data_IF_194627731382
#
_entry.id   IF_194627731382
#
_cell.length_a   1.000
_cell.length_b   1.000
_cell.length_c   1.000
_cell.angle_alpha   90.00
_cell.angle_beta   90.00
_cell.angle_gamma   90.00
#
_symmetry.space_group_name_H-M   'P 1'
#
loop_
_entity.id
_entity.type
_entity.pdbx_description
1 polymer ?
#
# COMPACT_ATOMS: atom_id res chain seq x y z
N UNK A 1 19.32 -10.09 6.10
CA UNK A 1 19.84 -9.07 6.96
C UNK A 1 19.12 -8.80 8.85
N UNK A 2 19.84 -8.19 9.66
CA UNK A 2 19.34 -7.95 10.78
C UNK A 2 19.89 -6.37 10.96
N UNK A 3 19.25 -5.83 11.66
CA UNK A 3 19.79 -4.86 12.22
C UNK A 3 19.22 -4.79 14.05
N UNK A 4 20.08 -4.05 15.06
CA UNK A 4 20.10 -3.95 16.21
C UNK A 4 19.29 -2.87 16.26
N UNK A 5 18.55 -2.76 17.60
CA UNK A 5 17.96 -1.25 18.13
C UNK A 5 18.66 -0.11 18.29
N UNK A 6 20.11 0.02 18.53
CA UNK A 6 20.98 1.30 18.41
C UNK A 6 21.06 1.26 17.09
N UNK A 7 21.34 0.37 15.92
CA UNK A 7 21.46 0.70 14.45
C UNK A 7 20.35 1.37 14.40
N UNK A 8 18.65 0.81 14.78
CA UNK A 8 17.35 1.68 14.07
C UNK A 8 17.38 2.63 14.52
N UNK A 9 18.11 2.95 16.02
CA UNK A 9 17.71 4.31 16.45
C UNK A 9 19.05 5.52 15.64
N UNK A 10 19.80 5.17 15.28
CA UNK A 10 20.74 5.83 14.57
C UNK A 10 20.00 5.89 13.31
N UNK A 11 19.81 5.46 12.30
CA UNK A 11 18.97 5.07 10.84
C UNK A 11 17.66 5.65 11.05
N UNK A 12 16.92 5.48 11.50
CA UNK A 12 15.92 6.76 11.95
C UNK A 12 15.95 8.01 11.98
N UNK A 13 17.05 8.37 12.19
CA UNK A 13 17.38 9.66 12.04
C UNK A 13 17.69 10.52 10.63
N UNK A 14 17.66 9.32 9.50
CA UNK A 14 17.67 10.24 8.51
C UNK A 14 16.28 10.22 7.19
N UNK A 15 16.29 11.21 6.27
CA UNK A 15 15.01 11.20 5.59
C UNK A 15 14.97 10.36 4.84
N UNK A 16 15.98 9.39 4.21
CA UNK A 16 15.26 7.71 3.31
C UNK A 16 16.37 6.96 3.71
N UNK A 17 15.50 5.88 3.56
CA UNK A 17 16.14 4.72 4.28
C UNK A 17 15.59 3.18 2.94
N UNK A 18 16.67 2.52 2.69
CA UNK A 18 16.41 1.59 1.24
C UNK A 18 16.93 0.08 2.76
N UNK A 19 16.25 -0.48 3.26
CA UNK A 19 16.49 -1.73 4.14
C UNK A 19 15.62 -3.08 3.56
N UNK A 20 15.58 -3.38 2.35
CA UNK A 20 14.60 -4.27 1.55
C UNK A 20 15.23 -5.78 2.08
N UNK A 21 16.19 -5.98 2.16
CA UNK A 21 16.96 -7.42 2.97
C UNK A 21 16.31 -7.79 4.50
N UNK A 22 15.65 -6.77 5.06
CA UNK A 22 15.08 -6.94 6.21
C UNK A 22 13.94 -7.89 6.51
N UNK A 23 14.00 -9.35 6.61
CA UNK A 23 12.85 -10.02 6.55
C UNK A 23 11.70 -9.84 7.88
N UNK A 24 11.95 -8.92 8.91
CA UNK A 24 11.41 -8.98 10.40
C UNK A 24 12.18 -7.51 11.04
N UNK A 25 11.27 -7.25 12.16
CA UNK A 25 11.92 -6.05 12.82
C UNK A 25 10.66 -6.38 14.24
N UNK A 26 11.43 -5.43 15.18
CA UNK A 26 10.53 -5.52 16.70
C UNK A 26 9.94 -4.17 16.35
N UNK A 27 9.08 -3.75 18.22
CA UNK A 27 8.63 -2.72 17.85
C UNK A 27 9.47 -1.64 18.09
N UNK A 28 10.25 -1.65 19.27
CA UNK A 28 11.26 -0.59 19.05
C UNK A 28 12.26 -0.12 17.83
N UNK A 29 12.76 -0.98 16.75
CA UNK A 29 12.91 -0.94 15.44
C UNK A 29 11.73 -0.31 15.10
N UNK A 30 10.92 -0.53 14.78
CA UNK A 30 9.65 0.18 14.05
C UNK A 30 9.43 1.60 14.14
N UNK A 31 9.49 1.66 16.12
CA UNK A 31 9.19 2.99 16.29
C UNK A 31 10.61 3.91 16.00
N UNK A 32 11.89 3.43 15.89
CA UNK A 32 12.88 3.87 15.55
C UNK A 32 12.94 4.37 13.68
N UNK A 33 12.39 3.31 13.04
CA UNK A 33 12.64 3.89 11.49
C UNK A 33 11.19 4.52 10.64
N UNK A 34 10.09 4.35 11.68
CA UNK A 34 8.88 5.40 11.69
C UNK A 34 9.27 6.70 11.83
N UNK A 35 10.71 7.26 11.98
CA UNK A 35 10.84 8.77 12.37
C UNK A 35 11.54 8.99 10.96
N UNK A 36 11.67 8.49 10.04
CA UNK A 36 12.28 8.76 8.83
C UNK A 36 10.87 9.61 7.76
N UNK A 37 11.79 10.25 6.84
CA UNK A 37 10.26 10.55 6.09
C UNK A 37 10.20 9.78 4.58
N UNK A 38 10.70 8.88 4.10
CA UNK A 38 10.53 7.91 3.21
C UNK A 38 11.83 6.69 3.76
N UNK A 39 10.82 5.58 3.78
CA UNK A 39 11.31 4.02 4.14
C UNK A 39 10.55 3.02 3.23
N UNK A 40 11.78 2.14 2.69
CA UNK A 40 11.55 0.98 1.89
C UNK A 40 12.23 0.04 2.69
N UNK A 41 11.02 -1.11 3.02
CA UNK A 41 11.36 -2.34 3.96
C UNK A 41 10.43 -3.68 3.70
N UNK A 42 11.23 -4.01 2.17
CA UNK A 42 10.27 -4.96 0.59
C UNK A 42 11.16 -6.14 1.59
N UNK A 43 11.20 -6.08 2.10
CA UNK A 43 11.77 -7.68 2.56
C UNK A 43 10.79 -8.27 4.12
N UNK A 44 10.03 -7.45 4.75
CA UNK A 44 9.61 -7.88 5.83
C UNK A 44 7.87 -8.64 5.06
N UNK A 45 7.69 -9.88 5.56
CA UNK A 45 7.08 -11.27 5.14
C UNK A 45 5.28 -10.76 6.16
N UNK A 46 5.68 -10.15 7.24
CA UNK A 46 4.60 -9.91 8.28
C UNK A 46 5.03 -8.89 9.42
N UNK A 47 4.48 -8.12 9.90
CA UNK A 47 4.28 -6.94 10.96
C UNK A 47 3.24 -7.12 11.97
N UNK A 48 2.68 -6.81 13.07
CA UNK A 48 1.95 -6.42 14.14
C UNK A 48 1.47 -5.15 14.17
N UNK A 49 0.50 -4.56 14.50
CA UNK A 49 -0.53 -3.47 14.51
C UNK A 49 0.22 -2.70 15.00
N UNK A 50 0.60 -2.65 16.06
CA UNK A 50 1.83 -1.67 16.97
C UNK A 50 3.18 -1.39 15.90
N UNK A 51 3.49 -2.10 14.97
CA UNK A 51 4.61 -1.92 14.26
C UNK A 51 4.14 -1.25 12.66
N UNK A 52 2.97 -1.12 12.80
CA UNK A 52 1.98 -0.77 11.63
C UNK A 52 2.04 0.84 12.27
N UNK A 53 1.34 0.74 13.22
CA UNK A 53 1.12 2.43 13.70
C UNK A 53 2.63 3.03 13.84
N UNK A 54 3.70 2.49 14.04
CA UNK A 54 5.03 2.87 14.42
C UNK A 54 5.51 3.20 12.83
N UNK A 55 5.10 2.61 11.76
CA UNK A 55 5.67 3.18 10.65
C UNK A 55 4.61 3.93 9.83
N UNK A 56 3.51 4.29 9.73
CA UNK A 56 2.51 5.15 8.87
C UNK A 56 3.36 6.60 9.84
N UNK A 57 3.95 7.06 9.86
CA UNK A 57 4.61 8.55 10.57
C UNK A 57 4.87 8.88 9.19
N UNK A 58 5.70 8.12 8.13
CA UNK A 58 6.15 8.28 7.40
C UNK A 58 5.55 9.35 5.59
N UNK A 59 6.46 9.96 5.27
CA UNK A 59 5.52 10.71 4.06
C UNK A 59 5.81 9.17 2.58
N UNK A 60 6.33 8.44 2.13
CA UNK A 60 6.81 7.24 1.45
C UNK A 60 6.72 6.17 2.44
N UNK A 61 5.97 5.17 2.11
CA UNK A 61 6.28 3.53 2.91
C UNK A 61 6.58 2.71 1.96
N UNK A 62 7.17 2.12 1.78
CA UNK A 62 6.74 0.58 0.93
C UNK A 62 7.49 -0.82 1.77
N UNK A 63 5.39 -1.39 1.62
CA UNK A 63 5.72 -2.94 2.43
C UNK A 63 6.02 -4.09 2.13
N UNK A 64 6.02 -4.00 0.31
CA UNK A 64 5.93 -4.99 -1.07
C UNK A 64 5.91 -6.59 -0.46
N UNK A 65 6.58 -6.61 0.83
CA UNK A 65 6.85 -8.19 1.00
C UNK A 65 5.71 -8.33 1.93
N UNK A 66 4.78 -7.85 2.14
CA UNK A 66 3.45 -8.05 3.26
C UNK A 66 2.26 -8.72 2.40
N UNK A 67 2.20 -10.31 2.25
CA UNK A 67 0.99 -10.76 1.52
C UNK A 67 -0.52 -10.85 2.37
N UNK A 68 -0.52 -10.15 3.52
CA UNK A 68 -2.04 -9.86 4.27
C UNK A 68 -1.34 -8.60 5.21
N UNK A 69 -2.42 -8.24 5.63
CA UNK A 69 -2.80 -7.09 6.55
C UNK A 69 -3.89 -7.12 7.46
N UNK A 70 -4.04 -6.70 8.39
CA UNK A 70 -5.21 -6.49 9.06
C UNK A 70 -6.26 -5.29 8.76
N UNK A 71 -7.28 -5.16 9.45
CA UNK A 71 -8.42 -3.62 9.37
C UNK A 71 -7.38 -2.73 9.53
N UNK A 72 -7.08 -3.10 11.16
CA UNK A 72 -6.09 -1.86 11.53
C UNK A 72 -4.80 -1.64 10.84
N UNK A 73 -4.09 -2.40 10.46
CA UNK A 73 -2.69 -1.75 10.06
C UNK A 73 -3.15 -1.21 8.37
N UNK A 74 -4.63 -1.34 7.80
CA UNK A 74 -5.20 -0.62 7.15
C UNK A 74 -5.12 1.02 7.23
N UNK A 75 -5.79 1.07 8.50
CA UNK A 75 -6.38 1.82 9.20
C UNK A 75 -4.89 2.83 9.62
N UNK A 76 -4.31 2.38 10.03
CA UNK A 76 -3.25 2.91 10.26
C UNK A 76 -1.82 3.47 8.98
N UNK A 77 -2.34 2.43 7.99
CA UNK A 77 -1.68 3.44 6.76
C UNK A 77 -2.26 4.33 5.69
N UNK A 78 -3.58 4.23 5.81
CA UNK A 78 -4.46 5.36 5.81
C UNK A 78 -3.84 6.37 6.16
N UNK A 79 -2.89 6.82 7.18
CA UNK A 79 -1.83 7.97 7.21
C UNK A 79 -0.96 8.38 6.64
N UNK A 80 -0.05 7.47 5.46
CA UNK A 80 0.75 7.56 5.05
C UNK A 80 0.23 8.21 3.27
N UNK A 81 0.79 9.22 3.09
CA UNK A 81 0.35 9.92 1.67
C UNK A 81 0.65 9.18 0.70
N UNK A 82 1.86 8.13 0.66
CA UNK A 82 2.21 7.32 -0.75
C UNK A 82 2.87 6.04 -0.19
N UNK A 83 1.86 5.27 -0.22
CA UNK A 83 2.49 3.52 0.24
C UNK A 83 2.05 2.66 -0.90
N UNK A 84 3.30 1.88 -0.81
CA UNK A 84 3.01 0.53 -1.69
C UNK A 84 3.02 -0.49 -1.03
N UNK A 85 2.15 -1.50 -1.20
CA UNK A 85 1.55 -2.55 -1.08
C UNK A 85 1.46 -4.15 -1.70
N UNK A 86 2.54 -3.59 -3.12
CA UNK A 86 2.45 -5.05 -4.07
C UNK A 86 2.06 -5.88 -3.79
N UNK A 87 2.54 -6.93 -3.19
CA UNK A 87 2.45 -8.24 -2.56
C UNK A 87 0.89 -8.85 -2.32
N UNK A 88 0.02 -7.69 -1.67
CA UNK A 88 -1.40 -8.29 -1.23
C UNK A 88 -2.19 -8.31 -3.08
N UNK A 89 -2.85 -10.06 -2.75
CA UNK A 89 -3.87 -10.54 -3.43
C UNK A 89 -4.89 -10.18 -3.23
N UNK A 90 -5.58 -10.08 -2.00
CA UNK A 90 -7.38 -9.87 -1.85
C UNK A 90 -6.83 -8.85 -0.53
N UNK A 91 -7.90 -8.04 -0.52
CA UNK A 91 -8.62 -7.10 0.52
C UNK A 91 -9.89 -7.20 1.14
N UNK A 92 -9.88 -7.23 2.44
CA UNK A 92 -11.57 -6.47 2.59
C UNK A 92 -12.02 -5.37 2.34
N UNK A 93 -13.84 -5.82 2.55
CA UNK A 93 -14.13 -3.79 2.09
C UNK A 93 -13.53 -2.62 2.91
N UNK A 94 -13.48 -3.24 4.14
CA UNK A 94 -12.44 -2.44 5.60
C UNK A 94 -11.70 -2.06 4.96
N UNK A 95 -10.59 -3.06 4.39
CA UNK A 95 -9.18 -2.45 4.26
C UNK A 95 -9.25 -1.71 2.73
N UNK A 96 -10.03 -1.68 1.82
CA UNK A 96 -10.12 -0.83 0.37
C UNK A 96 -10.45 0.49 1.25
N UNK A 97 -11.49 0.57 1.99
CA UNK A 97 -11.98 1.67 2.70
C UNK A 97 -11.13 2.78 3.27
N UNK A 98 -10.22 1.96 4.03
CA UNK A 98 -9.57 2.58 4.89
C UNK A 98 -8.10 3.01 3.65
N UNK A 99 -7.13 2.35 3.34
CA UNK A 99 -6.50 2.97 2.12
C UNK A 99 -6.88 3.91 0.98
N UNK A 100 -8.14 3.49 1.10
CA UNK A 100 -8.48 4.92 -0.14
C UNK A 100 -8.68 6.00 0.31
N UNK A 101 -8.12 6.54 1.71
CA UNK A 101 -7.70 7.82 2.11
C UNK A 101 -6.05 8.18 2.21
N UNK A 102 -5.17 7.65 1.40
CA UNK A 102 -3.71 8.34 0.50
C UNK A 102 -4.09 8.55 -0.68
N UNK A 103 -3.08 9.38 -0.72
CA UNK A 103 -2.44 10.43 -2.02
C UNK A 103 -1.78 9.40 -3.51
N UNK A 104 -1.45 8.25 -3.14
CA UNK A 104 -1.08 7.13 -4.02
C UNK A 104 -1.05 6.11 -3.69
N UNK A 105 -1.32 4.65 -4.14
CA UNK A 105 -1.27 3.31 -3.78
C UNK A 105 -0.90 2.82 -4.90
N UNK A 106 0.03 1.70 -4.40
CA UNK A 106 -0.06 0.94 -5.47
C UNK A 106 -0.76 -0.45 -4.55
N UNK A 107 -0.98 -1.97 -5.07
CA UNK A 107 -1.60 -2.71 -5.13
C UNK A 107 -1.50 -3.65 -6.49
N UNK A 108 -0.18 -3.57 -6.83
CA UNK A 108 -0.33 -4.34 -8.24
C UNK A 108 -0.10 -5.77 -8.31
N UNK A 109 -0.35 -6.50 -7.54
CA UNK A 109 -0.51 -8.02 -7.28
C UNK A 109 -1.99 -8.21 -6.51
N UNK A 110 -3.15 -7.61 -6.53
CA UNK A 110 -4.50 -7.38 -6.39
C UNK A 110 -4.90 -7.90 -7.75
N UNK A 111 -5.66 -8.99 -7.82
CA UNK A 111 -6.02 -9.69 -8.24
C UNK A 111 -7.54 -9.68 -8.73
N UNK A 112 -7.95 -9.52 -7.73
CA UNK A 112 -9.68 -9.28 -7.85
C UNK A 112 -10.34 -8.16 -6.97
N UNK A 113 -11.54 -7.47 -7.31
CA UNK A 113 -11.95 -6.77 -6.79
C UNK A 113 -13.79 -6.83 -6.54
N UNK A 114 -14.32 -6.42 -5.59
CA UNK A 114 -16.03 -6.49 -5.54
C UNK A 114 -15.92 -4.70 -6.03
N UNK A 115 -17.88 -4.54 -6.32
CA UNK A 115 -17.91 -2.92 -6.74
C UNK A 115 -17.49 -2.35 -5.54
N UNK A 116 -17.69 -2.46 -4.29
CA UNK A 116 -17.83 -1.90 -3.28
C UNK A 116 -16.01 -1.53 -3.47
N UNK A 117 -14.89 -2.17 -2.96
CA UNK A 117 -13.62 -2.21 -3.20
C UNK A 117 -13.49 -1.03 -4.34
N UNK A 118 -14.11 -1.72 -5.56
CA UNK A 118 -13.69 -0.28 -6.62
C UNK A 118 -14.13 1.04 -6.29
N UNK A 119 -15.21 1.21 -5.49
CA UNK A 119 -16.27 2.55 -4.87
C UNK A 119 -14.73 3.33 -4.22
N UNK A 120 -14.36 2.43 -3.26
CA UNK A 120 -13.50 2.89 -2.51
C UNK A 120 -11.97 3.17 -3.46
N UNK A 121 -11.52 2.77 -3.81
CA UNK A 121 -10.34 2.56 -4.24
C UNK A 121 -10.41 3.86 -5.36
N UNK A 122 -11.61 4.10 -5.74
CA UNK A 122 -11.53 5.07 -6.86
C UNK A 122 -11.43 6.36 -6.51
N UNK A 123 -11.40 6.67 -5.08
CA UNK A 123 -11.23 7.97 -4.34
C UNK A 123 -9.90 8.76 -4.24
N UNK A 124 -8.92 7.14 -4.58
CA UNK A 124 -7.48 7.79 -4.62
C UNK A 124 -7.02 8.57 -5.99
N UNK A 125 -5.71 9.08 -5.49
CA UNK A 125 -5.24 10.04 -6.89
C UNK A 125 -4.46 9.31 -7.83
N UNK A 126 -3.39 8.49 -7.13
CA UNK A 126 -3.04 7.53 -8.19
C UNK A 126 -2.71 6.01 -7.73
N UNK A 127 -3.18 5.44 -8.43
CA UNK A 127 -3.66 3.88 -8.26
C UNK A 127 -3.23 3.02 -9.27
N UNK A 128 -2.19 2.41 -8.40
CA UNK A 128 -1.84 0.90 -9.74
C UNK A 128 -2.38 -0.55 -9.28
N UNK A 129 -3.00 -0.43 -10.18
CA UNK A 129 -3.92 -2.09 -10.19
C UNK A 129 -3.33 -2.89 -11.20
N UNK A 130 -1.96 -3.40 -11.44
CA UNK A 130 -1.96 -3.98 -12.93
C UNK A 130 -2.24 -5.67 -12.82
N UNK A 131 -2.43 -6.37 -11.35
CA UNK A 131 -2.67 -7.46 -11.21
C UNK A 131 -3.76 -8.26 -10.91
N UNK A 132 -5.02 -6.65 -11.54
CA UNK A 132 -6.14 -7.09 -11.90
C UNK A 132 -6.18 -8.38 -13.33
N UNK A 133 -7.27 -9.21 -12.77
CA UNK A 133 -6.81 -10.46 -14.24
C UNK A 133 -8.63 -9.86 -15.10
N UNK A 134 -9.57 -9.10 -14.63
CA UNK A 134 -10.86 -9.01 -14.52
C UNK A 134 -11.42 -8.21 -14.21
N UNK A 135 -12.35 -6.95 -14.83
CA UNK A 135 -13.26 -5.93 -13.97
C UNK A 135 -14.26 -6.23 -14.61
N UNK A 136 -15.62 -5.92 -14.03
CA UNK A 136 -16.97 -5.69 -14.93
C UNK A 136 -17.02 -4.23 -15.44
N UNK A 137 -18.06 -4.34 -16.42
CA UNK A 137 -18.47 -3.05 -17.02
C UNK A 137 -18.54 -1.89 -15.78
N UNK A 138 -19.44 -2.36 -14.70
CA UNK A 138 -19.49 -1.42 -13.64
C UNK A 138 -18.49 -0.79 -12.95
N UNK A 139 -17.54 -1.95 -12.30
CA UNK A 139 -16.06 -2.24 -12.36
C UNK A 139 -15.23 -0.79 -12.61
N UNK A 140 -15.84 -0.93 -14.28
CA UNK A 140 -14.40 -0.14 -15.26
C UNK A 140 -15.39 1.36 -14.96
N UNK A 141 -16.43 1.20 -14.90
CA UNK A 141 -17.30 2.54 -14.98
C UNK A 141 -16.98 3.36 -13.76
N UNK A 142 -16.59 2.78 -12.57
CA UNK A 142 -16.02 3.36 -11.40
C UNK A 142 -14.88 3.83 -11.80
N UNK A 143 -13.71 2.73 -11.51
CA UNK A 143 -12.78 2.69 -12.28
C UNK A 143 -12.24 4.12 -12.86
N UNK A 144 -12.67 4.46 -14.07
CA UNK A 144 -12.25 5.46 -15.14
C UNK A 144 -12.47 6.94 -14.12
N UNK A 145 -12.76 6.88 -13.13
CA UNK A 145 -13.22 8.40 -12.56
C UNK A 145 -11.89 8.32 -11.68
N UNK A 146 -10.87 7.84 -11.62
CA UNK A 146 -9.68 7.61 -10.87
C UNK A 146 -8.43 8.86 -11.84
N UNK A 147 -8.15 9.33 -11.43
CA UNK A 147 -7.42 10.94 -11.89
C UNK A 147 -6.28 10.55 -12.64
N UNK A 148 -5.52 9.06 -11.78
CA UNK A 148 -4.37 8.67 -12.82
C UNK A 148 -4.69 7.57 -12.37
N UNK A 149 -4.74 5.97 -12.97
CA UNK A 149 -5.02 5.00 -13.21
C UNK A 149 -3.95 3.94 -13.95
N UNK A 150 -3.05 3.22 -13.39
CA UNK A 150 -2.22 2.44 -13.87
C UNK A 150 -2.61 1.18 -14.16
N UNK A 151 -3.15 0.67 -14.89
CA UNK A 151 -4.36 -1.07 -14.86
C UNK A 151 -3.21 -1.74 -15.95
N UNK A 152 -3.31 -3.17 -16.44
CA UNK A 152 -3.27 -3.35 -17.49
C UNK A 152 -3.69 -3.06 -18.52
N UNK A 153 -3.24 -3.23 -19.62
CA UNK A 153 -3.62 -2.61 -21.21
C UNK A 153 -4.95 -3.64 -21.88
N UNK A 154 -5.08 -4.73 -21.37
CA UNK A 154 -6.09 -5.21 -21.22
C UNK A 154 -7.40 -5.16 -21.12
N UNK A 155 -7.42 -4.50 -19.55
CA UNK A 155 -8.26 -4.07 -18.78
C UNK A 155 -8.35 -2.19 -19.36
N UNK A 156 -7.58 -1.54 -20.05
CA UNK A 156 -7.73 -0.43 -20.12
C UNK A 156 -8.46 -0.32 -21.14
N UNK A 157 -8.24 -0.88 -22.13
CA UNK A 157 -9.44 -1.19 -23.34
C UNK A 157 -11.05 -0.85 -22.94
N UNK A 158 -11.39 -1.97 -21.67
CA UNK A 158 -12.50 -1.63 -20.86
C UNK A 158 -12.62 -0.28 -20.65
N UNK A 159 -11.71 0.29 -19.61
CA UNK A 159 -11.90 1.16 -18.81
C UNK A 159 -12.63 2.38 -20.04
N UNK A 160 -11.40 2.83 -20.72
CA UNK A 160 -11.34 3.71 -22.07
C UNK A 160 -12.72 3.84 -22.86
N UNK A 161 -14.21 2.89 -22.50
CA UNK A 161 -15.75 3.08 -23.00
C UNK A 161 -16.45 4.18 -21.91
N UNK A 162 -15.63 4.19 -21.00
CA UNK A 162 -15.83 5.32 -20.36
C UNK A 162 -15.48 6.49 -19.60
N UNK A 163 -14.39 6.71 -20.43
CA UNK A 163 -13.39 7.96 -20.36
C UNK A 163 -14.26 9.38 -21.41
N UNK A 164 -14.98 10.15 -20.50
CA UNK A 164 -15.74 10.96 -21.70
C UNK A 164 -14.32 12.31 -21.58
#
# INVERSE_FOLDING_TARGET
>A
TSINDQQAESLGKTETLFLDGLTSINDQQAESLGKTETLFLDGLTSINDQQAESLSGVNVLSLNGLNSITDQQAENFSMVPIISLTSLTSLTDQQAESLSNVKELNLNSLTTLTDSQAEDLSKVEQLHLFGLTSITDKQAEILSKVQFLEISETLQTLIDKYKN
#
